data_IF_030100952584
#
_entry.id   IF_030100952584
#
_cell.length_a   1.000
_cell.length_b   1.000
_cell.length_c   1.000
_cell.angle_alpha   90.00
_cell.angle_beta   90.00
_cell.angle_gamma   90.00
#
_symmetry.space_group_name_H-M   'P 1'
#
loop_
_entity.id
_entity.type
_entity.pdbx_description
1 polymer ?
#
# COMPACT_ATOMS: atom_id res chain seq x y z
N UNK A 1 -7.10 -19.03 -13.68
CA UNK A 1 -6.57 -17.66 -14.58
C UNK A 1 -4.73 -18.76 -14.87
N UNK A 2 -4.88 -17.80 -16.61
CA UNK A 2 -3.39 -18.35 -17.49
C UNK A 2 -2.55 -17.68 -17.05
N UNK A 3 -1.01 -18.42 -16.77
CA UNK A 3 -0.19 -17.79 -17.37
C UNK A 3 0.29 -16.36 -18.07
N UNK A 4 -0.46 -16.38 -18.90
CA UNK A 4 -0.62 -14.99 -19.51
C UNK A 4 -1.55 -14.31 -18.91
N UNK A 5 -2.52 -14.55 -18.33
CA UNK A 5 -3.61 -13.45 -18.00
C UNK A 5 -2.58 -12.81 -16.55
N UNK A 6 -1.68 -14.08 -16.00
CA UNK A 6 -1.16 -13.27 -14.41
C UNK A 6 -0.02 -12.40 -14.73
N UNK A 7 0.26 -12.42 -16.09
CA UNK A 7 1.41 -11.32 -16.42
C UNK A 7 0.73 -10.46 -16.73
N UNK A 8 -0.13 -10.38 -17.50
CA UNK A 8 -1.01 -9.21 -17.49
C UNK A 8 -1.60 -8.77 -16.06
N UNK A 9 -1.88 -8.94 -15.17
CA UNK A 9 -2.34 -8.53 -13.96
C UNK A 9 -1.15 -8.14 -13.21
N UNK A 10 0.02 -8.64 -13.40
CA UNK A 10 1.27 -8.48 -12.63
C UNK A 10 1.97 -6.74 -13.24
N UNK A 11 1.40 -6.89 -14.57
CA UNK A 11 1.81 -5.14 -15.45
C UNK A 11 0.76 -3.91 -14.74
N UNK A 12 -0.53 -4.71 -14.73
CA UNK A 12 -1.54 -3.58 -13.94
C UNK A 12 -1.20 -3.17 -12.39
N UNK A 13 -1.06 -3.81 -11.80
CA UNK A 13 -0.30 -4.17 -10.40
C UNK A 13 0.85 -3.03 -10.42
N UNK A 14 1.69 -3.60 -10.98
CA UNK A 14 2.76 -2.82 -11.26
C UNK A 14 2.59 -1.35 -11.38
N UNK A 15 1.76 -1.06 -12.72
CA UNK A 15 1.84 0.20 -12.97
C UNK A 15 0.72 1.05 -12.07
N UNK A 16 -0.70 0.33 -11.58
CA UNK A 16 -1.44 1.01 -10.25
C UNK A 16 -0.80 0.98 -9.15
N UNK A 17 -0.12 0.40 -8.37
CA UNK A 17 0.01 0.83 -7.31
C UNK A 17 0.66 1.90 -6.94
N UNK A 18 1.30 2.23 -7.85
CA UNK A 18 2.54 3.72 -7.16
C UNK A 18 1.77 4.83 -7.71
N UNK A 19 0.58 4.91 -8.37
CA UNK A 19 -0.33 5.94 -8.56
C UNK A 19 -1.32 5.72 -8.23
N UNK A 20 -1.82 7.25 -7.48
CA UNK A 20 -3.29 7.22 -6.91
C UNK A 20 -4.84 6.87 -7.53
N UNK A 21 -4.97 5.31 -8.15
CA UNK A 21 -5.83 4.90 -8.61
C UNK A 21 -6.24 3.98 -8.06
N UNK A 22 -6.13 2.86 -6.97
CA UNK A 22 -6.60 2.01 -6.70
C UNK A 22 -6.36 1.36 -7.22
N UNK A 23 -4.82 0.29 -7.24
CA UNK A 23 -4.60 -1.09 -7.73
C UNK A 23 -5.95 -2.57 -7.11
N UNK A 24 -5.83 -2.23 -5.93
CA UNK A 24 -6.48 -3.62 -5.38
C UNK A 24 -8.34 -3.13 -6.62
N UNK A 25 -8.69 -2.30 -7.06
CA UNK A 25 -9.79 -2.38 -7.47
C UNK A 25 -9.63 -2.33 -9.06
N UNK A 26 -8.29 -2.14 -9.42
CA UNK A 26 -8.20 -2.80 -10.64
C UNK A 26 -8.06 -4.41 -10.78
N UNK A 27 -7.50 -4.94 -9.89
CA UNK A 27 -7.35 -5.77 -9.69
C UNK A 27 -8.74 -6.94 -10.14
N UNK A 28 -9.85 -5.90 -9.37
CA UNK A 28 -11.03 -6.52 -9.34
C UNK A 28 -11.78 -6.37 -10.33
N UNK A 29 -11.47 -5.31 -11.19
CA UNK A 29 -12.54 -4.29 -12.17
C UNK A 29 -12.03 -5.61 -13.70
N UNK A 30 -10.37 -5.29 -13.99
CA UNK A 30 -9.76 -5.80 -14.65
C UNK A 30 -10.22 -7.02 -15.23
N UNK A 31 -10.24 -7.99 -14.52
CA UNK A 31 -10.39 -9.68 -14.99
C UNK A 31 -11.92 -10.04 -15.37
N UNK A 32 -12.97 -9.05 -14.43
CA UNK A 32 -14.61 -9.11 -14.68
C UNK A 32 -14.66 -8.22 -16.25
N UNK A 33 -14.26 -6.94 -16.60
CA UNK A 33 -14.31 -7.08 -17.78
C UNK A 33 -13.95 -7.64 -18.89
N UNK A 34 -12.93 -8.64 -18.50
CA UNK A 34 -12.17 -9.33 -19.32
C UNK A 34 -13.10 -10.80 -19.63
N UNK A 35 -13.60 -11.10 -18.76
CA UNK A 35 -14.22 -12.32 -18.46
C UNK A 35 -13.34 -13.26 -18.01
N UNK A 36 -12.15 -12.81 -17.19
CA UNK A 36 -11.20 -13.84 -16.87
C UNK A 36 -11.50 -14.34 -15.47
N UNK A 37 -11.36 -15.55 -15.00
CA UNK A 37 -10.80 -16.05 -13.51
C UNK A 37 -10.42 -14.63 -12.38
N UNK A 38 -11.31 -14.55 -11.30
CA UNK A 38 -10.49 -13.79 -10.81
C UNK A 38 -9.18 -14.94 -9.76
N UNK A 39 -8.28 -14.03 -9.66
CA UNK A 39 -6.65 -14.78 -8.91
C UNK A 39 -7.10 -15.16 -7.42
N UNK A 40 -7.91 -14.26 -6.58
CA UNK A 40 -8.31 -14.37 -5.16
C UNK A 40 -7.20 -13.70 -4.57
N UNK A 41 -7.64 -14.08 -3.04
CA UNK A 41 -6.55 -12.90 -2.18
C UNK A 41 -5.37 -13.37 -2.20
N UNK A 42 -5.08 -15.07 -2.15
CA UNK A 42 -3.30 -15.40 -2.76
C UNK A 42 -2.75 -14.68 -3.66
N UNK A 43 -3.44 -14.54 -4.51
CA UNK A 43 -2.63 -13.96 -6.04
C UNK A 43 -2.32 -12.54 -6.13
N UNK A 44 -3.37 -11.67 -5.74
CA UNK A 44 -3.79 -10.59 -5.55
C UNK A 44 -2.14 -10.04 -4.23
N UNK A 45 -2.07 -10.55 -2.80
CA UNK A 45 -1.15 -10.46 -1.93
C UNK A 45 0.16 -10.77 -2.51
N UNK A 46 0.21 -11.95 -3.47
CA UNK A 46 1.64 -12.08 -4.48
C UNK A 46 1.67 -10.89 -5.24
N UNK A 47 0.84 -10.46 -5.71
CA UNK A 47 0.89 -8.75 -6.99
C UNK A 47 1.77 -8.18 -6.03
N UNK A 48 1.19 -7.91 -4.49
CA UNK A 48 1.47 -6.63 -3.94
C UNK A 48 2.97 -7.48 -3.47
N UNK A 49 3.83 -8.55 -2.60
CA UNK A 49 4.95 -8.71 -2.26
C UNK A 49 5.70 -8.08 -3.53
N UNK A 50 5.29 -8.29 -4.61
CA UNK A 50 6.25 -8.24 -6.18
C UNK A 50 6.18 -6.85 -6.35
N UNK A 51 5.57 -5.20 -5.86
CA UNK A 51 5.82 -4.11 -5.99
C UNK A 51 6.47 -3.78 -4.74
N UNK A 52 6.17 -4.37 -3.53
CA UNK A 52 6.93 -4.16 -1.90
C UNK A 52 8.21 -4.78 -2.54
N UNK A 53 8.28 -5.88 -3.32
CA UNK A 53 10.05 -6.18 -3.58
C UNK A 53 10.95 -4.69 -4.37
N UNK A 54 10.16 -4.25 -5.39
CA UNK A 54 10.47 -3.29 -6.10
C UNK A 54 10.71 -2.04 -5.34
N UNK A 55 9.93 -1.49 -4.54
CA UNK A 55 10.28 -0.36 -3.13
C UNK A 55 11.30 -0.64 -2.71
N UNK A 56 11.39 -1.66 -1.84
CA UNK A 56 12.82 -2.41 -1.39
C UNK A 56 13.89 -2.11 -1.92
N UNK A 57 13.79 -2.62 -3.21
CA UNK A 57 15.26 -2.54 -4.18
C UNK A 57 15.21 -1.21 -4.22
N UNK A 58 14.41 -0.51 -5.05
CA UNK A 58 14.62 0.54 -5.08
C UNK A 58 15.19 1.83 -4.32
N UNK A 59 14.43 1.80 -3.22
CA UNK A 59 14.89 2.61 -1.63
C UNK A 59 15.81 2.01 -0.91
N UNK A 60 16.57 0.76 -1.48
CA UNK A 60 17.94 -0.56 -0.68
C UNK A 60 18.54 0.85 0.08
N UNK A 61 19.03 1.75 -0.07
CA UNK A 61 20.33 2.77 0.25
C UNK A 61 19.65 3.89 1.26
N UNK A 62 18.47 4.28 1.20
CA UNK A 62 17.25 5.12 2.22
C UNK A 62 16.88 4.14 3.20
N UNK A 63 16.54 3.07 2.92
CA UNK A 63 16.23 1.84 3.91
C UNK A 63 17.22 1.33 4.80
N UNK A 64 18.25 1.29 3.79
CA UNK A 64 19.63 0.68 5.15
C UNK A 64 20.11 1.79 5.91
N UNK A 65 19.87 3.31 5.43
CA UNK A 65 20.37 4.24 6.20
C UNK A 65 19.45 4.05 7.03
N UNK A 66 18.17 4.09 7.30
CA UNK A 66 17.06 4.06 8.22
C UNK A 66 17.35 3.18 9.29
N UNK A 67 17.54 1.93 8.73
CA UNK A 67 17.81 0.87 9.87
C UNK A 67 19.36 1.39 10.34
N UNK A 68 20.42 1.73 10.34
CA UNK A 68 21.26 1.88 10.83
C UNK A 68 21.60 3.30 11.79
N UNK A 69 20.86 4.37 11.19
CA UNK A 69 20.31 5.42 12.13
C UNK A 69 19.25 4.69 13.40
N UNK A 70 18.29 4.25 13.11
CA UNK A 70 17.66 3.18 14.46
C UNK A 70 18.36 2.45 14.99
N UNK A 71 19.19 1.68 14.37
CA UNK A 71 19.92 1.16 15.68
C UNK A 71 21.40 1.51 16.53
N UNK A 72 21.65 2.96 15.63
CA UNK A 72 23.08 3.25 16.59
C UNK A 72 22.30 4.63 17.49
N UNK A 73 21.12 4.88 17.14
CA UNK A 73 20.27 5.99 18.10
C UNK A 73 20.13 4.90 19.14
N UNK A 74 19.54 3.32 18.99
CA UNK A 74 19.00 2.47 19.97
C UNK A 74 19.76 2.22 21.29
N UNK A 75 21.29 2.18 20.93
CA UNK A 75 22.45 2.50 21.36
C UNK A 75 22.60 3.61 22.57
N UNK A 76 21.55 4.65 22.08
CA UNK A 76 21.62 5.79 23.17
C UNK A 76 20.57 5.82 24.60
N UNK A 77 20.24 4.62 24.98
CA UNK A 77 19.37 4.42 26.05
C UNK A 77 18.65 5.50 26.50
N UNK A 78 17.68 5.74 26.55
CA UNK A 78 16.67 6.87 27.26
C UNK A 78 17.07 8.24 27.26
N UNK A 79 17.64 8.80 26.24
CA UNK A 79 18.05 10.11 25.83
C UNK A 79 16.79 11.18 25.08
N UNK A 80 16.33 11.45 25.34
CA UNK A 80 14.94 12.47 24.73
C UNK A 80 14.92 12.26 23.45
N UNK A 81 13.72 11.74 22.54
CA UNK A 81 13.68 11.32 21.60
C UNK A 81 13.94 12.79 20.21
N UNK A 82 13.95 14.27 21.09
CA UNK A 82 14.77 15.52 20.53
C UNK A 82 16.29 15.25 19.95
N UNK A 83 16.94 14.08 20.87
CA UNK A 83 18.77 13.88 19.74
C UNK A 83 18.41 12.66 19.16
N UNK A 84 17.62 12.13 18.88
CA UNK A 84 17.96 11.09 17.55
C UNK A 84 18.00 11.54 16.31
N UNK A 85 18.80 10.88 15.44
CA UNK A 85 18.29 11.15 13.91
C UNK A 85 17.51 11.61 13.38
N UNK A 86 17.23 12.41 12.67
CA UNK A 86 16.16 12.62 11.32
C UNK A 86 15.55 11.68 10.57
N UNK A 87 16.26 10.49 10.81
CA UNK A 87 16.07 9.03 9.80
C UNK A 87 15.18 7.97 10.79
N UNK A 88 16.11 7.99 12.25
CA UNK A 88 15.05 7.59 13.10
C UNK A 88 14.30 8.18 13.13
N UNK A 89 13.86 9.90 13.75
CA UNK A 89 12.35 10.07 13.58
C UNK A 89 11.17 9.92 12.89
N UNK A 90 12.24 9.79 11.49
CA UNK A 90 11.20 9.84 10.37
C UNK A 90 10.11 8.02 10.35
N UNK A 91 11.64 7.22 11.05
CA UNK A 91 10.58 5.96 11.23
C UNK A 91 9.86 5.96 12.58
N UNK A 92 9.89 6.81 13.82
CA UNK A 92 8.83 7.04 14.40
C UNK A 92 7.63 7.22 13.87
N UNK A 93 7.82 8.44 12.75
CA UNK A 93 6.51 9.05 12.29
C UNK A 93 5.98 7.61 11.47
N UNK A 94 6.73 7.31 10.59
CA UNK A 94 5.68 6.09 9.63
C UNK A 94 5.49 4.84 10.87
N UNK A 95 6.02 4.40 11.83
CA UNK A 95 5.49 3.76 12.65
C UNK A 95 3.75 4.21 13.53
N UNK A 96 4.10 5.29 13.27
CA UNK A 96 2.36 6.34 14.33
C UNK A 96 2.01 6.51 13.11
N UNK A 97 1.84 6.60 11.94
CA UNK A 97 1.76 7.04 10.65
C UNK A 97 0.69 5.75 10.18
N UNK A 98 1.57 4.42 10.72
CA UNK A 98 0.72 3.15 10.11
C UNK A 98 -0.04 2.44 11.04
N UNK A 99 0.19 2.85 12.46
CA UNK A 99 -0.84 2.05 13.19
C UNK A 99 -2.00 2.12 13.16
N UNK A 100 -2.65 2.78 13.23
CA UNK A 100 -3.87 3.11 12.82
C UNK A 100 -4.61 2.36 11.94
N UNK A 101 -3.83 2.46 10.67
CA UNK A 101 -4.11 1.23 8.99
C UNK A 101 -4.38 0.26 9.66
N UNK A 102 -2.95 -0.24 10.23
CA UNK A 102 -3.05 -1.65 10.69
C UNK A 102 -3.78 -2.07 11.41
N UNK A 103 -4.20 -0.87 12.98
CA UNK A 103 -5.06 -1.94 13.49
C UNK A 103 -6.61 -2.05 13.27
N UNK A 104 -7.33 -0.84 12.11
CA UNK A 104 -8.01 -1.04 11.28
C UNK A 104 -8.57 -2.68 10.29
N UNK A 105 -7.05 -2.93 9.98
CA UNK A 105 -7.05 -3.98 9.02
C UNK A 105 -6.85 -5.08 10.13
N UNK A 106 -6.50 -5.23 11.16
CA UNK A 106 -6.66 -6.16 12.10
C UNK A 106 -7.99 -6.58 12.84
N UNK A 107 -8.99 -5.40 12.65
CA UNK A 107 -10.34 -5.64 13.71
C UNK A 107 -11.10 -5.70 12.53
N UNK A 108 -11.18 -5.37 11.37
CA UNK A 108 -12.26 -5.09 10.64
C UNK A 108 -11.85 -5.71 8.97
N UNK A 109 -10.71 -6.23 9.17
CA UNK A 109 -10.44 -6.87 7.57
C UNK A 109 -11.13 -7.99 7.13
N UNK A 110 -11.63 -8.97 7.47
CA UNK A 110 -12.99 -9.83 7.44
C UNK A 110 -14.00 -9.00 6.82
N UNK A 111 -15.05 -8.44 7.44
CA UNK A 111 -15.57 -7.37 7.02
C UNK A 111 -15.75 -6.86 6.00
N UNK A 112 -14.32 -5.80 5.78
CA UNK A 112 -13.91 -4.84 4.84
C UNK A 112 -13.95 -5.41 3.40
N UNK A 113 -13.56 -7.28 3.19
CA UNK A 113 -12.91 -8.30 2.34
C UNK A 113 -14.97 -8.88 2.10
N UNK A 114 -15.21 -9.32 2.60
CA UNK A 114 -16.47 -9.59 2.55
C UNK A 114 -17.85 -8.46 1.91
N UNK A 115 -17.46 -7.45 2.57
CA UNK A 115 -18.64 -6.24 1.95
C UNK A 115 -18.37 -5.64 0.78
N UNK A 116 -16.63 -5.31 0.08
CA UNK A 116 -15.87 -4.64 -0.55
C UNK A 116 -15.94 -4.89 -1.57
N UNK A 117 -15.50 -6.30 -1.65
CA UNK A 117 -14.88 -6.75 -3.13
C UNK A 117 -15.86 -6.81 -4.02
N UNK A 118 -17.16 -6.25 -4.11
CA UNK A 118 -18.52 -6.00 -4.93
C UNK A 118 -17.64 -4.76 -6.20
N UNK A 119 -17.79 -5.35 -7.58
CA UNK A 119 -17.20 -4.20 -8.51
C UNK A 119 -18.11 -2.59 -8.41
N UNK A 120 -19.07 -3.21 -7.63
CA UNK A 120 -20.34 -1.64 -7.37
C UNK A 120 -19.58 -1.13 -6.55
N UNK A 121 -19.11 -1.72 -4.94
CA UNK A 121 -18.60 -1.17 -3.96
C UNK A 121 -16.81 -0.57 -4.34
N UNK A 122 -16.36 -1.39 -5.08
CA UNK A 122 -15.40 -0.75 -5.88
C UNK A 122 -14.90 0.36 -6.61
N UNK A 123 -16.15 0.88 -7.48
CA UNK A 123 -16.48 1.82 -8.53
C UNK A 123 -17.21 3.02 -7.18
N UNK A 124 -17.48 2.80 -6.34
CA UNK A 124 -17.98 4.08 -5.68
C UNK A 124 -17.00 4.57 -4.69
N UNK A 125 -15.73 3.75 -3.90
CA UNK A 125 -14.82 3.59 -3.51
C UNK A 125 -13.51 4.61 -4.62
N UNK A 126 -13.42 4.32 -5.74
CA UNK A 126 -12.95 4.53 -6.50
C UNK A 126 -13.64 6.24 -7.11
N UNK A 127 -14.84 6.39 -7.15
CA UNK A 127 -15.54 8.05 -7.24
C UNK A 127 -14.90 8.69 -6.46
N UNK A 128 -15.31 8.47 -5.18
CA UNK A 128 -14.97 9.06 -3.74
C UNK A 128 -13.69 9.08 -3.32
N UNK A 129 -12.54 8.07 -4.00
CA UNK A 129 -11.19 8.80 -3.49
C UNK A 129 -10.88 9.98 -4.60
N UNK A 130 -11.42 9.58 -6.13
CA UNK A 130 -11.60 10.58 -6.54
C UNK A 130 -11.54 12.14 -6.94
N UNK A 131 -12.93 12.34 -5.93
CA UNK A 131 -13.12 13.25 -5.50
C UNK A 131 -12.41 13.79 -4.49
N UNK A 132 -12.18 13.49 -3.59
CA UNK A 132 -11.56 13.32 -2.06
C UNK A 132 -9.78 14.07 -2.65
N UNK A 133 -9.42 13.30 -4.23
CA UNK A 133 -8.39 14.03 -4.19
C UNK A 133 -8.54 14.75 -4.95
N UNK A 134 -9.25 15.46 -6.28
CA UNK A 134 -9.57 16.46 -6.72
C UNK A 134 -9.55 17.56 -5.42
N UNK A 135 -10.46 17.55 -3.89
CA UNK A 135 -10.53 18.74 -3.07
C UNK A 135 -9.23 18.94 -2.20
N UNK A 136 -8.44 18.07 -2.25
CA UNK A 136 -6.91 18.14 -1.59
C UNK A 136 -6.50 18.45 -2.26
N UNK A 137 -6.60 18.56 -3.98
CA UNK A 137 -5.16 18.97 -4.73
C UNK A 137 -5.97 20.58 -4.56
N UNK A 138 -7.21 21.41 -4.73
CA UNK A 138 -8.06 22.58 -5.01
C UNK A 138 -7.75 23.04 -3.43
N UNK A 139 -7.83 22.55 -2.53
CA UNK A 139 -7.30 23.19 -1.08
C UNK A 139 -6.36 22.66 -0.16
N UNK A 140 -5.48 22.11 -0.85
CA UNK A 140 -4.59 22.41 -0.05
C UNK A 140 -3.28 23.19 -0.44
N UNK A 141 -2.67 23.61 0.28
CA UNK A 141 -2.11 24.84 0.36
C UNK A 141 -1.03 24.53 0.81
#
# INVERSE_FOLDING_TARGET
MTFFQSVIMGIVQGLTEFIPVSSSGHLIIFPELMGWEQGGLAFDTTLHLGTLTALLVYFYKEIRGMVFSVAGDAGKLGLRFSQYSPESKLVGWLLVATLPAGLAGLLFGDFLESSFRSVLSVSIFLLLGSVLMFFADKFGR
#
